data_IF_268865450506
#
_entry.id   IF_268865450506
#
_cell.length_a   1.000
_cell.length_b   1.000
_cell.length_c   1.000
_cell.angle_alpha   90.00
_cell.angle_beta   90.00
_cell.angle_gamma   90.00
#
_symmetry.space_group_name_H-M   'P 1'
#
loop_
_entity.id
_entity.type
_entity.pdbx_description
1 polymer ?
#
# COMPACT_ATOMS: atom_id res chain seq x y z
N UNK A 1 -27.41 -2.75 8.16
CA UNK A 1 -26.48 -3.43 7.23
C UNK A 1 -25.15 -2.42 6.92
N UNK A 2 -24.99 -1.34 7.01
CA UNK A 2 -23.89 -0.52 7.04
C UNK A 2 -22.69 -0.63 7.87
N UNK A 3 -22.95 -0.59 8.68
CA UNK A 3 -21.68 -0.93 9.88
C UNK A 3 -21.17 -2.05 9.37
N UNK A 4 -22.17 -3.26 8.81
CA UNK A 4 -21.23 -4.15 8.82
C UNK A 4 -20.74 -4.46 7.44
N UNK A 5 -20.75 -3.69 6.20
CA UNK A 5 -20.19 -3.58 5.02
C UNK A 5 -19.19 -2.55 5.21
N UNK A 6 -18.66 -1.67 6.07
CA UNK A 6 -17.86 -0.99 6.48
C UNK A 6 -16.91 -1.44 7.33
N UNK A 7 -17.42 -2.45 8.02
CA UNK A 7 -15.79 -3.25 8.71
C UNK A 7 -15.99 -3.97 8.12
N UNK A 8 -16.88 -4.55 7.00
CA UNK A 8 -15.90 -5.98 5.63
C UNK A 8 -14.97 -5.07 5.55
N UNK A 9 -15.26 -3.88 4.35
CA UNK A 9 -14.62 -3.24 4.07
C UNK A 9 -12.78 -3.31 4.21
N UNK A 10 -13.08 -2.34 5.76
CA UNK A 10 -12.46 -2.08 6.54
C UNK A 10 -11.28 -3.63 7.07
N UNK A 11 -11.76 -5.05 7.29
CA UNK A 11 -11.43 -5.70 7.34
C UNK A 11 -10.41 -6.70 6.16
N UNK A 12 -11.12 -6.14 4.87
CA UNK A 12 -10.62 -6.53 3.39
C UNK A 12 -9.08 -5.68 3.40
N UNK A 13 -8.92 -4.22 3.63
CA UNK A 13 -7.90 -3.50 3.40
C UNK A 13 -7.23 -3.79 4.02
N UNK A 14 -7.48 -3.76 5.36
CA UNK A 14 -6.48 -4.60 6.75
C UNK A 14 -5.83 -5.57 5.94
N UNK A 15 -6.08 -6.31 5.18
CA UNK A 15 -5.95 -7.94 4.54
C UNK A 15 -4.93 -7.75 3.44
N UNK A 16 -5.41 -7.23 2.66
CA UNK A 16 -4.89 -6.20 1.36
C UNK A 16 -3.48 -5.89 1.80
N UNK A 17 -3.19 -4.80 3.18
CA UNK A 17 -2.15 -3.94 3.39
C UNK A 17 -1.13 -5.22 3.64
N UNK A 18 -1.35 -6.11 4.54
CA UNK A 18 -0.50 -6.87 5.15
C UNK A 18 0.09 -7.86 3.72
N UNK A 19 -0.08 -7.92 2.58
CA UNK A 19 0.24 -8.45 1.48
C UNK A 19 1.32 -7.55 0.90
N UNK A 20 1.41 -6.11 0.88
CA UNK A 20 1.89 -4.70 0.16
C UNK A 20 3.82 -5.66 -0.02
N UNK A 21 4.34 -5.74 1.31
CA UNK A 21 5.60 -6.49 1.38
C UNK A 21 5.68 -7.70 1.39
N UNK A 22 5.07 -8.48 1.15
CA UNK A 22 4.98 -9.86 1.04
C UNK A 22 5.18 -10.09 -0.84
N UNK A 23 4.10 -9.49 -1.20
CA UNK A 23 4.11 -9.44 -2.86
C UNK A 23 5.49 -8.55 -3.26
N UNK A 24 6.13 -7.55 -2.57
CA UNK A 24 7.40 -6.76 -3.14
C UNK A 24 8.41 -7.88 -2.96
N UNK A 25 8.18 -8.40 -1.78
CA UNK A 25 10.11 -9.45 -1.32
C UNK A 25 9.79 -10.61 -2.86
N UNK A 26 8.25 -11.47 -2.89
CA UNK A 26 8.57 -12.36 -4.04
C UNK A 26 8.75 -11.61 -5.39
N UNK A 27 8.47 -10.66 -5.40
CA UNK A 27 8.87 -9.89 -6.62
C UNK A 27 10.34 -9.70 -7.20
N UNK A 28 10.57 -9.07 -6.08
CA UNK A 28 12.27 -8.83 -6.01
C UNK A 28 13.09 -9.95 -6.08
N UNK A 29 12.96 -11.56 -5.77
CA UNK A 29 13.77 -12.16 -5.57
C UNK A 29 14.41 -12.01 -4.32
N UNK A 30 15.66 -13.06 -4.50
CA UNK A 30 16.78 -12.90 -3.43
C UNK A 30 17.87 -11.68 -3.61
N UNK A 31 17.47 -10.96 -2.69
CA UNK A 31 18.35 -9.44 -2.31
C UNK A 31 19.82 -9.79 -2.74
N UNK A 32 20.48 -9.76 -3.60
CA UNK A 32 21.91 -9.82 -3.54
C UNK A 32 22.40 -8.81 -3.03
N UNK A 33 23.17 -9.13 -1.65
CA UNK A 33 23.76 -7.23 -1.26
C UNK A 33 24.99 -7.04 -1.74
N UNK A 34 25.66 -7.58 -2.67
CA UNK A 34 27.04 -7.22 -3.19
C UNK A 34 26.56 -6.17 -4.43
N UNK A 35 27.42 -4.73 -3.63
CA UNK A 35 26.97 -3.83 -4.03
C UNK A 35 27.26 -3.14 -5.31
N UNK A 36 26.22 -3.39 -5.91
CA UNK A 36 26.05 -3.31 -7.65
C UNK A 36 25.93 -1.40 -7.84
N UNK A 37 27.13 -0.95 -8.16
CA UNK A 37 27.02 0.20 -9.12
C UNK A 37 26.44 0.61 -9.99
N UNK A 38 25.10 -0.09 -10.17
CA UNK A 38 24.20 0.63 -11.57
C UNK A 38 23.00 1.42 -10.89
N UNK A 39 22.84 2.20 -11.69
CA UNK A 39 21.69 3.55 -11.19
C UNK A 39 20.45 2.89 -11.82
N UNK A 40 20.28 1.29 -11.02
CA UNK A 40 18.82 1.05 -11.77
C UNK A 40 17.83 0.38 -10.58
N UNK A 41 19.15 0.77 -9.26
CA UNK A 41 18.48 -0.08 -8.11
C UNK A 41 17.71 0.85 -7.06
N UNK A 42 18.48 1.78 -7.62
CA UNK A 42 17.69 3.52 -6.97
C UNK A 42 16.52 3.22 -6.79
N UNK A 43 15.52 3.19 -8.05
CA UNK A 43 13.86 3.63 -7.95
C UNK A 43 13.37 1.94 -7.36
N UNK A 44 13.69 0.95 -7.27
CA UNK A 44 13.59 -0.15 -6.68
C UNK A 44 13.45 0.00 -5.12
N UNK A 45 14.37 0.62 -4.73
CA UNK A 45 14.72 0.99 -2.97
C UNK A 45 13.65 2.10 -2.91
N UNK A 46 13.63 3.02 -3.21
CA UNK A 46 12.67 3.86 -3.16
C UNK A 46 11.08 3.78 -2.88
N UNK A 47 10.46 2.52 -3.99
CA UNK A 47 9.57 2.01 -4.06
C UNK A 47 9.32 1.24 -2.74
N UNK A 48 10.31 0.34 -2.22
CA UNK A 48 10.25 -0.39 -1.22
C UNK A 48 10.12 0.60 0.22
N UNK A 49 11.11 1.82 0.53
CA UNK A 49 10.37 2.63 1.51
C UNK A 49 9.48 3.07 1.10
N UNK A 50 9.01 4.12 0.06
CA UNK A 50 7.43 4.15 0.32
C UNK A 50 6.61 3.41 0.46
N UNK A 51 6.36 1.75 -0.10
CA UNK A 51 5.86 1.11 0.78
C UNK A 51 5.73 0.54 1.85
N UNK A 52 7.00 0.32 2.83
CA UNK A 52 6.94 0.64 4.24
C UNK A 52 6.53 1.69 5.08
N UNK A 53 6.96 2.66 4.21
CA UNK A 53 6.38 4.00 5.31
C UNK A 53 4.75 3.75 5.27
N UNK A 54 4.00 3.26 4.02
CA UNK A 54 2.27 3.24 3.59
C UNK A 54 2.08 1.82 4.90
N UNK A 55 2.83 0.73 4.72
CA UNK A 55 2.32 -0.03 5.52
C UNK A 55 2.40 0.33 7.19
N UNK A 56 3.43 1.30 7.53
CA UNK A 56 3.45 1.66 9.09
C UNK A 56 2.11 2.80 9.20
N UNK A 57 2.21 3.50 8.30
CA UNK A 57 0.97 4.53 8.53
C UNK A 57 -0.69 3.66 7.92
N UNK A 58 -0.94 2.73 8.12
CA UNK A 58 -1.97 2.12 7.94
C UNK A 58 -1.92 0.86 9.18
N UNK A 59 -0.98 1.01 9.91
CA UNK A 59 -0.85 -0.44 10.63
C UNK A 59 -1.84 0.37 12.15
N UNK A 60 -1.71 1.57 12.28
CA UNK A 60 -1.84 2.47 13.06
C UNK A 60 -3.23 2.28 13.60
N UNK A 61 -3.92 2.33 14.79
CA UNK A 61 -5.18 2.21 15.53
C UNK A 61 -5.93 3.51 15.14
N UNK A 62 -5.36 4.75 14.80
CA UNK A 62 -5.88 6.11 14.50
C UNK A 62 -6.53 6.23 13.04
N UNK A 63 -5.74 5.46 11.83
CA UNK A 63 -5.99 5.34 10.48
C UNK A 63 -7.12 4.81 10.25
N UNK A 64 -7.59 3.72 11.12
CA UNK A 64 -8.72 2.85 10.64
C UNK A 64 -10.14 3.66 11.73
N UNK A 65 -10.05 5.10 12.42
CA UNK A 65 -10.98 5.60 13.42
C UNK A 65 -11.94 6.15 12.75
N UNK A 66 -12.90 6.12 12.78
CA UNK A 66 -14.40 6.89 11.96
C UNK A 66 -14.53 8.33 11.57
N UNK A 67 -13.42 9.25 12.90
CA UNK A 67 -13.51 10.22 13.13
C UNK A 67 -13.13 11.13 11.58
N UNK A 68 -12.94 12.44 11.88
CA UNK A 68 -12.31 13.26 10.77
C UNK A 68 -10.71 12.98 10.67
N UNK A 69 -9.81 12.28 11.52
CA UNK A 69 -8.67 12.21 11.77
C UNK A 69 -8.19 11.32 11.04
N UNK A 70 -8.77 9.72 11.21
CA UNK A 70 -8.76 8.93 10.61
C UNK A 70 -9.20 8.80 9.04
N UNK A 71 -10.14 9.75 8.57
CA UNK A 71 -10.54 10.05 7.18
C UNK A 71 -9.40 10.68 6.42
N UNK A 72 -8.75 11.80 7.64
CA UNK A 72 -7.84 11.81 7.13
C UNK A 72 -6.35 11.50 6.61
N UNK A 73 -6.11 10.69 7.56
CA UNK A 73 -5.09 10.03 7.56
C UNK A 73 -5.17 9.00 5.85
N UNK A 74 -6.58 8.16 6.12
CA UNK A 74 -6.89 7.72 4.71
C UNK A 74 -6.88 7.90 3.53
N UNK A 75 -6.63 9.62 3.58
CA UNK A 75 -6.53 10.09 2.20
C UNK A 75 -5.55 10.43 1.65
N UNK A 76 -4.81 10.96 2.63
CA UNK A 76 -3.25 10.92 2.53
C UNK A 76 -2.30 9.73 2.10
N UNK A 77 -2.87 8.67 2.76
CA UNK A 77 -2.53 7.18 2.28
C UNK A 77 -2.89 6.68 0.77
N UNK A 78 -4.25 7.32 0.53
CA UNK A 78 -4.75 7.17 -0.62
C UNK A 78 -3.78 7.93 -1.93
N UNK A 79 -3.48 9.50 -1.44
CA UNK A 79 -3.00 9.93 -2.45
C UNK A 79 -1.33 9.23 -2.94
N UNK A 80 -0.43 8.71 -1.27
CA UNK A 80 0.41 8.20 -1.69
C UNK A 80 0.59 6.76 -2.51
N UNK A 81 -0.49 5.76 -2.50
CA UNK A 81 -0.82 4.63 -2.96
C UNK A 81 -1.18 5.36 -4.27
N UNK A 82 -1.23 6.24 -5.00
CA UNK A 82 -1.76 6.97 -6.46
C UNK A 82 -0.50 7.10 -6.70
N UNK A 83 0.49 7.68 -6.24
CA UNK A 83 1.96 8.10 -6.59
C UNK A 83 2.76 6.99 -6.64
N UNK A 84 2.78 5.81 -5.90
CA UNK A 84 3.58 4.68 -5.83
C UNK A 84 2.54 3.81 -7.11
N UNK A 85 1.60 3.41 -7.00
CA UNK A 85 1.24 1.93 -7.98
C UNK A 85 1.73 2.25 -9.25
N UNK A 86 1.64 3.66 -9.97
CA UNK A 86 2.38 3.89 -11.41
C UNK A 86 3.89 3.29 -11.84
N UNK A 87 4.74 3.62 -10.52
CA UNK A 87 6.36 3.54 -10.12
C UNK A 87 5.95 2.24 -10.49
N UNK A 88 5.42 1.47 -9.37
CA UNK A 88 5.44 -0.39 -9.10
C UNK A 88 5.24 -1.21 -10.49
N UNK A 89 4.56 -0.31 -11.30
CA UNK A 89 3.73 -0.93 -12.80
C UNK A 89 5.09 -0.67 -13.93
N UNK A 90 5.84 0.64 -13.35
CA UNK A 90 6.68 0.77 -14.53
C UNK A 90 8.11 0.27 -14.20
N UNK A 91 8.61 -0.80 -12.86
CA UNK A 91 9.70 -1.31 -12.38
C UNK A 91 8.96 -3.05 -12.92
N UNK A 92 7.92 -3.35 -13.52
CA UNK A 92 7.09 -4.42 -13.92
C UNK A 92 7.34 -5.96 -12.37
N UNK A 93 6.95 -4.54 -11.16
CA UNK A 93 6.23 -5.34 -10.00
C UNK A 93 4.56 -5.49 -10.41
N UNK A 94 4.25 -6.60 -11.23
CA UNK A 94 2.55 -6.88 -11.48
C UNK A 94 1.91 -7.84 -10.26
N UNK A 95 2.16 -8.23 -9.16
CA UNK A 95 1.48 -8.57 -8.04
C UNK A 95 1.62 -7.09 -7.10
N UNK A 96 2.42 -6.72 -6.76
CA UNK A 96 2.83 -5.38 -5.98
C UNK A 96 1.65 -4.28 -6.30
N UNK A 97 1.74 -4.20 -7.64
CA UNK A 97 0.51 -3.22 -8.62
C UNK A 97 -0.61 -3.87 -7.98
N UNK A 98 -1.18 -4.65 -8.47
CA UNK A 98 -2.37 -5.11 -8.48
C UNK A 98 -3.10 -5.18 -6.54
N UNK A 99 -1.79 -5.21 -5.63
CA UNK A 99 -2.05 -5.24 -4.32
C UNK A 99 -2.84 -3.22 -3.93
N UNK A 100 -1.39 -2.31 -4.75
CA UNK A 100 -1.72 -1.34 -4.25
C UNK A 100 -3.20 -0.64 -5.40
N UNK A 101 -3.59 -1.33 -6.32
CA UNK A 101 -4.84 -1.21 -7.26
C UNK A 101 -6.23 -1.58 -5.93
N UNK A 102 -6.16 -2.67 -5.50
CA UNK A 102 -6.50 -3.77 -4.26
C UNK A 102 -7.36 -2.68 -3.52
N UNK A 103 -5.90 -2.05 -2.81
CA UNK A 103 -5.98 -0.82 -1.67
C UNK A 103 -6.68 0.36 -2.25
N UNK A 104 -6.29 0.62 -3.04
CA UNK A 104 -7.65 2.08 -3.50
C UNK A 104 -8.60 1.77 -3.80
N UNK A 105 -9.26 0.79 -4.38
CA UNK A 105 -10.44 0.07 -4.03
C UNK A 105 -11.26 -0.03 -3.10
N UNK A 106 -10.69 -0.73 -1.84
CA UNK A 106 -10.85 -0.61 -0.73
C UNK A 106 -11.07 0.36 0.29
N UNK A 107 -9.91 1.36 0.15
CA UNK A 107 -9.91 2.79 0.70
C UNK A 107 -10.81 3.56 0.64
N UNK A 108 -11.22 3.73 -0.77
CA UNK A 108 -11.83 4.57 -1.30
C UNK A 108 -13.87 3.89 -1.26
N UNK A 109 -13.54 2.64 -1.03
CA UNK A 109 -15.06 2.02 -0.24
C UNK A 109 -15.43 2.44 1.06
N UNK A 110 -14.44 2.40 1.84
CA UNK A 110 -14.51 2.77 3.13
C UNK A 110 -15.10 4.45 3.76
N UNK A 111 -14.75 5.57 2.48
CA UNK A 111 -14.92 7.08 2.71
C UNK A 111 -16.31 7.67 2.33
N UNK A 112 -16.57 6.61 1.12
CA UNK A 112 -17.64 6.92 0.31
C UNK A 112 -19.62 7.00 0.84
N UNK A 113 -19.37 8.16 1.01
CA UNK A 113 -20.61 8.44 2.06
C UNK A 113 -21.90 8.30 1.27
#
# INVERSE_FOLDING_TARGET
>A
MRLFRNCLARFRARRALLQISDSLLEEMGPLDFAESESGTDSDWWDVAMELSYLESQMAGRGFWSWNSVGRQLRAEALNEVHAVAPRARALGLPQTSATLDEVIRLLSAIDRR
#
